data_IF_689146027671
#
_entry.id   IF_689146027671
#
_cell.length_a   1.000
_cell.length_b   1.000
_cell.length_c   1.000
_cell.angle_alpha   90.00
_cell.angle_beta   90.00
_cell.angle_gamma   90.00
#
_symmetry.space_group_name_H-M   'P 1'
#
loop_
_entity.id
_entity.type
_entity.pdbx_description
1 polymer ?
#
# COMPACT_ATOMS: atom_id res chain seq x y z
N UNK A 1 -9.25 -1.99 -5.27
CA UNK A 1 -8.09 -2.64 -4.34
C UNK A 1 -8.97 -3.86 -3.07
N UNK A 2 -10.51 -3.78 -2.98
CA UNK A 2 -10.73 -4.76 -1.91
C UNK A 2 -11.11 -6.21 -2.68
N UNK A 3 -10.79 -6.25 -4.17
CA UNK A 3 -10.82 -7.23 -5.07
C UNK A 3 -9.97 -7.95 -5.26
N UNK A 4 -8.63 -6.69 -4.53
CA UNK A 4 -7.07 -7.19 -5.01
C UNK A 4 -7.08 -7.79 -3.84
N UNK A 5 -7.58 -7.26 -2.89
CA UNK A 5 -7.36 -8.09 -1.33
C UNK A 5 -7.88 -9.30 -1.43
N UNK A 6 -8.70 -9.67 -1.79
CA UNK A 6 -9.78 -11.34 -1.86
C UNK A 6 -8.80 -11.82 -2.89
N UNK A 7 -8.36 -11.82 -3.72
CA UNK A 7 -7.81 -12.57 -4.71
C UNK A 7 -6.09 -12.39 -4.43
N UNK A 8 -5.59 -11.85 -3.56
CA UNK A 8 -4.18 -11.83 -3.34
C UNK A 8 -3.56 -13.11 -1.97
N UNK A 9 -4.74 -12.61 -1.24
CA UNK A 9 -4.99 -13.16 0.17
C UNK A 9 -4.16 -12.37 1.36
N UNK A 10 -4.10 -10.82 0.58
CA UNK A 10 -3.36 -10.24 2.02
C UNK A 10 -4.19 -10.18 2.96
N UNK A 11 -3.83 -10.51 4.23
CA UNK A 11 -4.57 -10.83 5.34
C UNK A 11 -4.37 -9.35 6.07
N UNK A 12 -3.26 -7.93 5.37
CA UNK A 12 -3.02 -7.28 6.27
C UNK A 12 -3.98 -5.99 5.50
N UNK A 13 -3.95 -6.53 3.92
CA UNK A 13 -5.19 -5.54 3.09
C UNK A 13 -6.37 -6.03 3.45
N UNK A 14 -6.86 -7.17 3.99
CA UNK A 14 -8.01 -7.93 4.37
C UNK A 14 -8.69 -7.18 5.37
N UNK A 15 -7.62 -7.05 6.46
CA UNK A 15 -8.35 -6.62 7.96
C UNK A 15 -8.20 -4.73 7.72
N UNK A 16 -7.26 -4.30 7.36
CA UNK A 16 -7.32 -3.17 7.10
C UNK A 16 -8.70 -2.62 6.64
N UNK A 17 -9.58 -3.24 5.10
CA UNK A 17 -10.70 -2.96 4.94
C UNK A 17 -12.02 -3.64 5.90
N UNK A 18 -11.73 -4.79 6.57
CA UNK A 18 -12.50 -5.00 7.96
C UNK A 18 -12.85 -4.01 9.07
N UNK A 19 -11.38 -3.82 9.34
CA UNK A 19 -11.69 -2.81 10.30
C UNK A 19 -11.86 -1.54 9.86
N UNK A 20 -12.35 -0.79 8.98
CA UNK A 20 -12.20 0.73 8.08
C UNK A 20 -10.60 1.33 7.97
N UNK A 21 -9.85 0.59 8.19
CA UNK A 21 -8.84 1.35 8.38
C UNK A 21 -8.46 2.44 7.23
N UNK A 22 -7.93 3.19 7.39
CA UNK A 22 -7.09 3.62 5.51
C UNK A 22 -5.92 3.14 5.14
N UNK A 23 -6.60 2.63 3.93
CA UNK A 23 -5.37 1.24 3.20
C UNK A 23 -3.96 1.77 2.84
N UNK A 24 -4.41 3.15 2.17
CA UNK A 24 -2.98 4.12 2.31
C UNK A 24 -2.11 3.96 3.42
N UNK A 25 -2.72 4.14 4.55
CA UNK A 25 -1.71 4.96 5.79
C UNK A 25 -1.40 3.68 6.23
N UNK A 26 -2.33 2.49 5.51
CA UNK A 26 -2.05 0.57 6.77
C UNK A 26 -0.76 0.15 5.59
N UNK A 27 -0.91 0.40 4.29
CA UNK A 27 0.19 0.09 3.67
C UNK A 27 1.70 0.71 3.81
N UNK A 28 1.05 1.86 3.83
CA UNK A 28 2.29 3.22 3.91
C UNK A 28 3.26 2.91 5.34
N UNK A 29 2.66 2.94 6.84
CA UNK A 29 3.19 2.51 7.67
C UNK A 29 3.87 0.55 7.76
N UNK A 30 3.44 -0.02 7.03
CA UNK A 30 4.07 -1.20 6.68
C UNK A 30 5.59 -1.36 6.34
N UNK A 31 5.30 -0.54 4.54
CA UNK A 31 6.36 0.01 3.73
C UNK A 31 7.83 0.87 4.75
N UNK A 32 7.78 1.62 5.15
CA UNK A 32 8.21 2.75 5.95
C UNK A 32 8.44 2.56 7.70
N UNK A 33 7.81 1.32 8.07
CA UNK A 33 8.09 0.48 9.50
C UNK A 33 7.83 1.34 10.44
N UNK A 34 6.47 2.33 10.19
CA UNK A 34 5.80 3.24 11.18
C UNK A 34 4.78 2.86 11.38
N UNK A 35 4.33 3.36 12.50
CA UNK A 35 2.99 3.76 13.24
C UNK A 35 2.09 4.23 12.33
N UNK A 36 1.08 3.76 11.95
CA UNK A 36 -0.02 3.89 11.16
C UNK A 36 -0.17 6.03 11.51
N UNK A 37 -0.81 5.97 13.32
CA UNK A 37 -0.46 7.67 13.30
C UNK A 37 0.51 8.34 13.18
N UNK A 38 1.55 8.09 12.46
CA UNK A 38 3.13 8.36 12.41
C UNK A 38 3.04 8.68 10.72
N UNK A 39 2.19 7.77 10.08
CA UNK A 39 2.44 8.33 8.58
C UNK A 39 1.98 9.39 7.66
N UNK A 40 3.07 9.73 7.28
CA UNK A 40 2.83 11.46 6.87
C UNK A 40 2.22 11.10 5.49
N UNK A 41 1.86 12.62 4.91
CA UNK A 41 1.31 12.65 3.80
C UNK A 41 1.89 11.97 2.58
N UNK A 42 3.04 12.77 2.52
CA UNK A 42 3.95 12.07 1.23
C UNK A 42 4.07 10.31 1.39
N UNK A 43 4.15 9.55 2.61
CA UNK A 43 4.10 8.20 2.53
C UNK A 43 2.93 8.15 2.19
N UNK A 44 1.70 8.30 2.42
CA UNK A 44 0.87 7.98 2.32
C UNK A 44 0.39 7.53 0.98
N UNK A 45 0.80 9.00 -0.14
CA UNK A 45 0.96 8.52 -0.93
C UNK A 45 1.37 8.30 -2.00
N UNK A 46 2.97 7.97 -1.76
CA UNK A 46 3.41 6.87 -2.64
C UNK A 46 2.89 5.50 -1.81
N UNK A 47 2.16 5.28 -1.09
CA UNK A 47 1.71 3.78 -0.88
C UNK A 47 0.70 3.98 -1.74
N UNK A 48 -0.16 4.73 -2.10
CA UNK A 48 -1.25 4.63 -3.21
C UNK A 48 -0.63 4.72 -4.40
N UNK A 49 0.32 5.08 -4.95
CA UNK A 49 1.20 4.45 -6.28
C UNK A 49 1.62 2.92 -5.96
N UNK A 50 1.94 2.43 -5.06
CA UNK A 50 1.99 1.28 -4.99
C UNK A 50 0.55 0.53 -5.44
N UNK A 51 -0.18 0.30 -4.54
CA UNK A 51 -1.20 -0.16 -4.36
C UNK A 51 -2.18 0.04 -6.02
N UNK A 52 -2.26 1.22 -6.63
CA UNK A 52 -2.65 1.14 -7.80
C UNK A 52 -1.31 0.75 -8.84
N UNK A 53 -0.22 0.50 -8.64
CA UNK A 53 0.80 0.33 -10.16
C UNK A 53 0.42 -1.55 -9.90
N UNK A 54 0.73 -2.12 -8.34
CA UNK A 54 0.96 -3.79 -8.56
C UNK A 54 -0.57 -3.96 -8.80
N UNK A 55 -1.65 -3.22 -8.74
CA UNK A 55 -3.02 -3.44 -9.10
C UNK A 55 -3.12 -4.10 -10.71
N UNK A 56 -2.28 -2.84 -11.00
CA UNK A 56 -2.45 -2.75 -12.95
C UNK A 56 -1.23 -3.32 -13.63
N UNK A 57 -0.55 -4.22 -12.55
CA UNK A 57 0.82 -5.07 -13.60
C UNK A 57 1.65 -4.42 -13.47
N UNK A 58 2.39 -3.47 -12.85
CA UNK A 58 3.29 -2.65 -12.62
C UNK A 58 4.40 -3.48 -12.26
N UNK A 59 5.53 -3.64 -12.89
CA UNK A 59 6.52 -4.53 -12.54
C UNK A 59 7.33 -3.55 -11.37
N UNK A 60 8.33 -4.93 -10.59
CA UNK A 60 9.08 -4.27 -9.70
C UNK A 60 10.10 -3.05 -10.03
N UNK A 61 10.64 -3.02 -11.13
CA UNK A 61 11.31 -2.08 -11.45
C UNK A 61 10.31 -0.68 -11.72
N UNK A 62 9.23 -0.71 -12.27
CA UNK A 62 8.61 0.44 -12.74
C UNK A 62 8.21 1.36 -11.42
N UNK A 63 7.62 -0.14 -10.27
CA UNK A 63 7.48 0.52 -8.97
C UNK A 63 8.80 0.94 -8.22
N UNK A 64 9.86 0.74 -8.33
CA UNK A 64 11.17 1.43 -7.91
C UNK A 64 11.13 2.65 -7.98
N UNK A 65 11.19 2.92 -9.19
CA UNK A 65 11.40 3.92 -10.24
C UNK A 65 10.40 5.02 -9.45
N UNK A 66 9.10 4.78 -9.33
CA UNK A 66 7.92 5.54 -9.34
C UNK A 66 7.70 5.95 -7.21
N UNK A 67 8.66 4.79 -6.36
CA UNK A 67 8.86 5.07 -5.37
C UNK A 67 10.49 5.97 -4.73
N UNK A 68 10.98 6.13 -5.82
CA UNK A 68 11.94 6.16 -5.83
C UNK A 68 13.43 5.67 -4.50
N UNK A 69 13.14 4.46 -4.39
CA UNK A 69 13.45 3.11 -4.06
C UNK A 69 14.26 2.36 -5.13
N UNK A 70 15.55 1.72 -4.47
CA UNK A 70 16.10 0.69 -5.17
C UNK A 70 15.99 -0.64 -5.57
#
# INVERSE_FOLDING_TARGET
>A
LRVIAHMSGDKGLQEAFSKGLDIHAATAAKVFGVDIDAVDREQRSRAKAVNFGIAYGQGAFGLSQTLGIP
#
